data_IF_210811870750
#
_entry.id   IF_210811870750
#
_cell.length_a   1.000
_cell.length_b   1.000
_cell.length_c   1.000
_cell.angle_alpha   90.00
_cell.angle_beta   90.00
_cell.angle_gamma   90.00
#
_symmetry.space_group_name_H-M   'P 1'
#
loop_
_entity.id
_entity.type
_entity.pdbx_description
1 polymer ?
#
# COMPACT_ATOMS: atom_id res chain seq x y z
N UNK A 1 33.93 16.97 21.70
CA UNK A 1 32.72 17.49 20.47
C UNK A 1 32.64 16.61 19.01
N UNK A 2 31.06 15.82 19.73
CA UNK A 2 31.04 14.71 18.44
C UNK A 2 30.57 15.13 17.15
N UNK A 3 30.92 15.34 15.94
CA UNK A 3 30.42 15.76 14.78
C UNK A 3 29.18 15.25 14.48
N UNK A 4 27.91 16.05 13.71
CA UNK A 4 27.35 15.96 13.29
C UNK A 4 26.98 15.19 12.24
N UNK A 5 27.07 14.11 11.67
CA UNK A 5 27.11 13.15 10.32
C UNK A 5 26.01 13.96 9.94
N UNK A 6 25.91 14.80 8.91
CA UNK A 6 24.71 15.65 7.84
C UNK A 6 24.59 14.09 6.69
N UNK A 7 23.52 13.22 7.35
CA UNK A 7 22.80 12.35 6.18
C UNK A 7 21.89 12.97 5.65
N UNK A 8 22.05 13.15 4.36
CA UNK A 8 21.17 13.56 2.93
C UNK A 8 19.98 12.85 3.26
N UNK A 9 18.94 13.19 3.85
CA UNK A 9 17.54 12.34 4.01
C UNK A 9 17.19 12.40 2.66
N UNK A 10 17.38 11.35 1.80
CA UNK A 10 16.84 10.91 1.05
C UNK A 10 15.33 10.56 0.81
N UNK A 11 14.47 11.65 -0.34
CA UNK A 11 13.00 11.07 0.44
C UNK A 11 12.72 10.15 0.47
N UNK A 12 12.73 9.78 1.94
CA UNK A 12 11.73 8.21 2.12
C UNK A 12 10.63 8.21 1.69
N UNK A 13 10.43 7.90 0.58
CA UNK A 13 8.73 7.44 0.11
C UNK A 13 7.85 6.46 1.47
N UNK A 14 6.94 7.05 1.41
CA UNK A 14 6.11 6.04 2.52
C UNK A 14 6.25 4.76 1.77
N UNK A 15 6.49 3.98 2.14
CA UNK A 15 6.32 2.17 1.76
C UNK A 15 5.25 1.38 2.69
N UNK A 16 4.08 1.46 2.32
CA UNK A 16 2.76 0.58 3.05
C UNK A 16 3.30 -0.32 3.53
N UNK A 17 3.15 -1.24 4.55
CA UNK A 17 3.70 -2.55 4.58
C UNK A 17 2.21 -3.19 4.68
N UNK A 18 2.54 -4.30 3.96
CA UNK A 18 1.71 -5.38 3.18
C UNK A 18 0.60 -6.09 4.09
N UNK A 19 1.69 -6.29 5.26
CA UNK A 19 0.89 -7.02 6.48
C UNK A 19 0.18 -6.45 7.43
N UNK A 20 0.27 -5.20 7.35
CA UNK A 20 -0.54 -4.21 8.59
C UNK A 20 -1.52 -4.01 7.72
N UNK A 21 -1.82 -3.88 5.72
CA UNK A 21 -2.99 -3.74 5.54
C UNK A 21 -3.87 -5.05 5.33
N UNK A 22 -3.17 -6.38 5.47
CA UNK A 22 -3.96 -7.41 5.84
C UNK A 22 -4.20 -7.82 6.91
N UNK A 23 -4.15 -7.31 7.89
CA UNK A 23 -4.30 -7.49 9.41
C UNK A 23 -5.54 -6.37 10.30
N UNK A 24 -5.67 -5.10 9.20
CA UNK A 24 -6.63 -4.17 9.08
C UNK A 24 -7.75 -4.61 8.68
N UNK A 25 -7.26 -4.90 7.50
CA UNK A 25 -8.71 -5.87 6.67
C UNK A 25 -9.36 -7.08 7.18
N UNK A 26 -8.77 -7.48 8.19
CA UNK A 26 -9.05 -8.54 8.93
C UNK A 26 -9.89 -8.59 10.07
N UNK A 27 -9.54 -7.62 10.57
CA UNK A 27 -10.23 -6.74 11.29
C UNK A 27 -11.54 -6.64 11.45
N UNK A 28 -11.72 -5.69 10.18
CA UNK A 28 -13.20 -5.63 9.53
C UNK A 28 -13.72 -6.76 9.19
N UNK A 29 -13.49 -7.76 8.99
CA UNK A 29 -13.92 -9.06 9.03
C UNK A 29 -13.86 -9.43 7.16
N UNK A 30 -13.20 -8.31 6.13
CA UNK A 30 -12.72 -8.67 5.50
C UNK A 30 -11.50 -9.28 4.58
N UNK A 31 -11.04 -9.70 3.25
CA UNK A 31 -10.08 -10.64 3.16
C UNK A 31 -9.88 -10.46 1.58
N UNK A 32 -8.27 -10.09 1.31
CA UNK A 32 -7.90 -9.55 0.18
C UNK A 32 -8.01 -10.69 -0.95
N UNK A 33 -8.94 -10.10 -2.32
CA UNK A 33 -9.14 -11.48 -2.97
C UNK A 33 -8.18 -11.88 -3.96
N UNK A 34 -7.90 -13.12 -3.69
CA UNK A 34 -6.70 -13.66 -4.45
C UNK A 34 -7.14 -13.78 -6.01
N UNK A 35 -6.78 -12.63 -6.73
CA UNK A 35 -7.59 -12.92 -7.88
C UNK A 35 -6.25 -13.30 -8.96
N UNK A 36 -6.60 -14.58 -9.90
CA UNK A 36 -5.92 -15.14 -10.96
C UNK A 36 -5.73 -14.07 -11.78
N UNK A 37 -6.68 -12.58 -11.80
CA UNK A 37 -6.29 -11.83 -13.22
C UNK A 37 -6.18 -10.52 -12.48
N UNK A 38 -5.05 -9.98 -12.72
CA UNK A 38 -4.93 -8.43 -12.24
C UNK A 38 -5.73 -7.77 -13.23
N UNK A 39 -6.21 -6.61 -12.12
CA UNK A 39 -7.97 -6.02 -12.63
C UNK A 39 -7.15 -4.91 -12.56
N UNK A 40 -6.93 -3.66 -13.27
CA UNK A 40 -6.03 -2.29 -13.25
C UNK A 40 -7.70 -1.32 -12.58
N UNK A 41 -6.94 -0.41 -12.17
CA UNK A 41 -7.93 0.85 -11.45
C UNK A 41 -8.89 1.39 -12.77
N UNK A 42 -8.11 1.51 -14.13
CA UNK A 42 -8.98 1.72 -15.18
C UNK A 42 -10.34 1.02 -15.53
N UNK A 43 -10.28 -0.16 -15.39
CA UNK A 43 -10.73 -1.43 -15.59
C UNK A 43 -12.51 -1.39 -15.14
N UNK A 44 -11.86 -1.29 -12.96
CA UNK A 44 -12.20 -1.35 -12.14
C UNK A 44 -13.36 0.09 -12.21
N UNK A 45 -12.97 1.17 -12.53
CA UNK A 45 -13.72 2.27 -12.65
C UNK A 45 -14.77 2.18 -14.04
N UNK A 46 -14.22 1.75 -14.90
CA UNK A 46 -15.19 1.69 -16.33
C UNK A 46 -16.38 0.61 -16.00
N UNK A 47 -16.09 -0.61 -14.88
CA UNK A 47 -17.31 -1.82 -14.61
C UNK A 47 -18.04 -1.09 -13.91
N UNK A 48 -17.49 0.00 -12.38
CA UNK A 48 -18.70 0.44 -11.57
C UNK A 48 -19.20 1.86 -11.76
N UNK A 49 -18.70 2.49 -12.96
CA UNK A 49 -19.57 3.95 -12.91
C UNK A 49 -20.61 4.39 -14.04
N UNK A 50 -21.30 3.41 -13.42
CA UNK A 50 -22.85 3.24 -13.06
C UNK A 50 -23.37 4.56 -12.66
#
# INVERSE_FOLDING_TARGET
MPATSNSTRRNDKFTPNLENFRISLSYEGLTLKEKTKKQTIAELKRKYAR
#
